data_IF_930726524644
#
_entry.id   IF_930726524644
#
_cell.length_a   1.000
_cell.length_b   1.000
_cell.length_c   1.000
_cell.angle_alpha   90.00
_cell.angle_beta   90.00
_cell.angle_gamma   90.00
#
_symmetry.space_group_name_H-M   'P 1'
#
loop_
_entity.id
_entity.type
_entity.pdbx_description
1 polymer ?
#
# COMPACT_ATOMS: atom_id res chain seq x y z
N UNK A 1 8.51 12.60 13.25
CA UNK A 1 7.95 13.37 12.73
C UNK A 1 8.93 14.00 11.24
N UNK A 2 8.33 14.84 10.37
CA UNK A 2 9.02 14.31 9.48
C UNK A 2 7.78 15.09 8.04
N UNK A 3 8.43 15.89 6.92
CA UNK A 3 7.61 15.74 5.55
C UNK A 3 6.81 14.52 5.00
N UNK A 4 6.06 14.73 4.07
CA UNK A 4 5.30 13.41 3.53
C UNK A 4 6.11 12.46 2.73
N UNK A 5 7.52 13.01 2.35
CA UNK A 5 7.94 12.16 1.39
C UNK A 5 9.06 11.27 2.40
N UNK A 6 9.68 11.90 3.55
CA UNK A 6 10.85 11.06 4.73
C UNK A 6 9.62 10.53 5.47
N UNK A 7 7.87 10.31 5.72
CA UNK A 7 7.54 9.53 6.35
C UNK A 7 7.20 8.10 5.26
N UNK A 8 6.92 8.43 4.40
CA UNK A 8 7.11 7.16 3.42
C UNK A 8 8.33 6.51 3.58
N UNK A 9 9.58 7.15 3.29
CA UNK A 9 10.81 6.05 3.48
C UNK A 9 11.28 5.85 4.59
N UNK A 10 10.80 6.39 5.86
CA UNK A 10 10.89 5.74 7.09
C UNK A 10 9.93 4.59 7.12
N UNK A 11 8.70 4.49 6.93
CA UNK A 11 8.24 3.66 6.91
C UNK A 11 8.68 2.46 6.37
N UNK A 12 8.74 2.54 4.78
CA UNK A 12 9.29 1.70 3.75
C UNK A 12 10.68 1.09 4.56
N UNK A 13 11.42 1.32 5.19
CA UNK A 13 12.99 1.26 6.09
C UNK A 13 12.30 0.71 7.53
N UNK A 14 11.25 0.76 7.97
CA UNK A 14 10.99 -0.13 9.34
C UNK A 14 10.07 -1.48 8.67
N UNK A 15 9.24 -1.06 7.57
CA UNK A 15 8.41 -2.20 7.29
C UNK A 15 9.89 -3.43 6.68
N UNK A 16 10.55 -3.14 5.65
CA UNK A 16 11.60 -3.90 5.22
C UNK A 16 12.71 -4.90 6.54
N UNK A 17 12.47 -4.18 7.23
CA UNK A 17 13.49 -4.52 8.71
C UNK A 17 12.44 -5.24 9.56
N UNK A 18 11.57 -5.24 9.21
CA UNK A 18 10.98 -6.21 10.21
C UNK A 18 9.74 -7.62 8.93
N UNK A 19 10.27 -7.27 7.71
CA UNK A 19 9.84 -8.38 7.29
C UNK A 19 9.75 -9.99 7.65
N UNK A 20 9.08 -10.82 7.97
CA UNK A 20 9.14 -12.26 8.33
C UNK A 20 9.85 -12.48 7.17
N UNK A 21 11.42 -13.60 7.52
CA UNK A 21 11.93 -14.13 6.51
C UNK A 21 11.42 -15.29 6.27
N UNK A 22 10.63 -15.74 5.70
CA UNK A 22 10.10 -17.07 6.08
C UNK A 22 11.06 -17.84 4.55
N UNK A 23 11.20 -19.12 5.28
CA UNK A 23 12.59 -19.54 4.70
C UNK A 23 11.88 -21.16 4.49
N UNK A 24 11.59 -22.08 3.05
CA UNK A 24 11.85 -23.48 2.78
C UNK A 24 12.33 -23.98 2.57
N UNK A 25 12.37 -25.64 3.24
CA UNK A 25 13.70 -26.20 3.13
C UNK A 25 13.55 -27.22 1.96
N UNK A 26 13.88 -26.97 0.76
CA UNK A 26 13.65 -27.76 -0.39
C UNK A 26 14.76 -28.64 -0.63
N UNK A 27 14.76 -30.17 -0.49
CA UNK A 27 15.93 -31.05 0.16
C UNK A 27 16.81 -30.19 1.11
N UNK A 28 18.26 -30.33 0.99
CA UNK A 28 19.32 -29.92 1.49
C UNK A 28 19.29 -28.24 1.36
N UNK A 29 19.02 -27.41 0.49
CA UNK A 29 18.70 -25.94 0.70
C UNK A 29 18.00 -25.41 1.09
N UNK A 30 18.23 -24.41 1.76
CA UNK A 30 17.17 -23.06 2.46
C UNK A 30 16.55 -22.39 1.55
N UNK A 31 15.52 -21.91 1.29
CA UNK A 31 15.47 -21.33 -0.11
C UNK A 31 14.21 -19.93 0.49
N UNK A 32 14.76 -18.74 0.85
CA UNK A 32 13.99 -17.47 1.01
C UNK A 32 13.02 -17.44 -0.15
N UNK A 33 11.62 -17.37 0.77
CA UNK A 33 10.25 -16.87 -0.14
C UNK A 33 10.70 -15.57 -0.76
N UNK A 34 10.60 -15.38 -1.65
CA UNK A 34 10.76 -14.22 -2.22
C UNK A 34 9.36 -13.01 -1.82
N UNK A 35 9.95 -12.11 -1.48
CA UNK A 35 9.02 -10.69 -0.53
C UNK A 35 8.43 -10.26 -1.80
N UNK A 36 7.85 -9.30 -1.93
CA UNK A 36 6.94 -8.22 -2.62
C UNK A 36 8.26 -7.29 -2.69
N UNK A 37 8.25 -6.84 -3.98
CA UNK A 37 9.32 -5.45 -4.13
C UNK A 37 8.81 -4.27 -3.36
N UNK A 38 9.98 -3.57 -3.04
CA UNK A 38 9.75 -2.30 -2.61
C UNK A 38 9.15 -1.50 -2.98
N UNK A 39 8.78 -1.53 -4.38
CA UNK A 39 8.05 -0.75 -5.10
C UNK A 39 6.46 -0.91 -4.71
N UNK A 40 5.94 -2.07 -4.63
CA UNK A 40 4.91 -2.74 -3.91
C UNK A 40 4.43 -1.88 -2.77
N UNK A 41 5.58 -2.07 -1.52
CA UNK A 41 5.05 -1.20 -0.58
C UNK A 41 4.97 0.26 -0.48
N UNK A 42 6.06 0.77 -1.47
CA UNK A 42 6.24 2.58 -1.49
C UNK A 42 5.24 2.94 -2.08
N UNK A 43 4.21 1.90 -2.79
CA UNK A 43 2.76 2.42 -4.14
C UNK A 43 1.88 2.54 -3.13
N UNK A 44 1.84 1.31 -2.10
CA UNK A 44 0.75 1.52 -0.64
C UNK A 44 0.83 2.55 0.25
N UNK A 45 2.25 2.56 0.76
CA UNK A 45 2.35 3.82 1.29
C UNK A 45 2.10 5.10 0.82
N UNK A 46 2.17 5.60 -0.30
CA UNK A 46 2.68 6.42 -0.93
C UNK A 46 0.64 6.97 -1.39
N UNK A 47 0.13 5.66 -1.74
CA UNK A 47 -1.87 6.00 -1.83
C UNK A 47 -2.27 6.28 -0.31
N UNK A 48 -1.71 5.41 0.49
CA UNK A 48 -2.61 5.74 1.89
C UNK A 48 -2.09 7.05 2.14
N UNK A 49 -0.87 7.66 1.77
CA UNK A 49 -0.88 9.25 2.52
C UNK A 49 -1.28 10.31 1.35
N UNK A 50 -1.80 9.94 0.02
CA UNK A 50 -1.97 10.50 -1.12
C UNK A 50 -3.60 10.53 -0.93
N UNK A 51 -4.13 9.59 -0.11
CA UNK A 51 -5.88 9.52 -0.55
C UNK A 51 -6.66 9.67 0.79
N UNK A 52 -5.22 9.50 1.77
CA UNK A 52 -5.97 10.15 3.38
C UNK A 52 -7.07 11.21 3.14
N UNK A 53 -7.74 11.23 4.08
CA UNK A 53 -8.74 12.32 4.36
C UNK A 53 -8.27 13.10 5.49
N UNK A 54 -7.57 14.24 5.12
CA UNK A 54 -7.26 15.17 5.91
C UNK A 54 -7.80 16.24 7.26
N UNK A 55 -9.09 15.82 7.01
CA UNK A 55 -9.74 16.46 7.35
C UNK A 55 -10.75 15.82 8.52
N UNK A 56 -9.85 14.02 8.84
CA UNK A 56 -10.34 13.51 9.73
C UNK A 56 -9.03 13.92 10.59
N UNK A 57 -9.00 14.66 11.85
CA UNK A 57 -8.06 14.62 13.06
C UNK A 57 -8.16 13.40 13.78
N UNK A 58 -6.88 13.56 14.74
CA UNK A 58 -6.76 12.45 15.15
C UNK A 58 -6.41 11.09 14.94
N UNK A 59 -7.02 10.85 13.43
CA UNK A 59 -6.29 9.70 13.37
C UNK A 59 -5.19 9.49 12.36
N UNK A 60 -4.55 8.62 12.66
CA UNK A 60 -3.33 8.54 11.60
C UNK A 60 -3.38 7.11 10.21
N UNK A 61 -2.53 7.20 9.06
CA UNK A 61 -2.29 6.09 8.49
C UNK A 61 -1.82 4.78 9.61
N UNK A 62 -2.18 3.92 9.62
CA UNK A 62 -1.86 2.62 10.43
C UNK A 62 -1.06 1.51 9.09
N UNK A 63 -0.10 0.77 9.80
CA UNK A 63 0.40 -0.22 9.28
C UNK A 63 0.60 -1.58 9.85
N UNK A 64 -0.07 -2.32 9.53
CA UNK A 64 0.12 -3.60 10.78
C UNK A 64 1.02 -4.90 9.95
N UNK A 65 1.95 -5.07 10.63
CA UNK A 65 2.73 -6.20 9.92
C UNK A 65 2.77 -8.02 10.71
N UNK A 66 1.64 -8.40 10.28
CA UNK A 66 1.48 -9.73 10.58
C UNK A 66 2.37 -11.08 10.06
N UNK A 67 2.44 -12.25 10.57
CA UNK A 67 3.18 -13.37 10.16
C UNK A 67 3.15 -13.34 8.09
N UNK A 68 1.77 -13.27 8.15
CA UNK A 68 0.84 -13.98 7.26
C UNK A 68 -0.02 -12.89 6.31
N UNK A 69 0.57 -11.58 6.70
CA UNK A 69 0.37 -10.24 5.84
C UNK A 69 0.47 -8.68 6.35
N UNK A 70 0.07 -7.99 5.54
CA UNK A 70 0.34 -6.82 5.59
C UNK A 70 -0.54 -5.71 5.71
N UNK A 71 -1.78 -5.10 6.43
CA UNK A 71 -2.52 -4.14 6.29
C UNK A 71 -1.99 -3.24 6.35
N UNK A 72 -2.15 -2.22 4.92
CA UNK A 72 -2.44 -0.72 4.84
C UNK A 72 -3.69 0.02 5.11
N UNK A 73 -3.83 0.53 6.43
CA UNK A 73 -4.68 1.31 6.66
C UNK A 73 -4.72 2.70 6.42
N UNK A 74 -5.68 3.84 5.71
CA UNK A 74 -5.94 5.32 5.59
C UNK A 74 -7.24 5.59 6.29
N UNK A 75 -7.19 6.72 6.81
CA UNK A 75 -8.69 7.64 7.43
C UNK A 75 -8.89 8.04 5.80
N UNK A 76 -10.48 7.91 5.81
CA UNK A 76 -11.15 8.00 5.02
C UNK A 76 -12.00 6.78 3.90
N UNK A 77 -13.23 6.78 3.42
CA UNK A 77 -13.58 5.85 2.49
C UNK A 77 -13.43 6.11 1.01
N UNK A 78 -13.41 5.44 0.13
CA UNK A 78 -13.82 5.43 -1.46
C UNK A 78 -14.50 6.69 -1.33
N UNK A 79 -14.50 7.47 -2.52
CA UNK A 79 -15.48 8.71 -3.31
C UNK A 79 -16.31 7.74 -3.87
N UNK A 80 -17.55 8.48 -3.32
CA UNK A 80 -18.98 7.60 -4.24
C UNK A 80 -18.66 7.29 -5.59
N UNK A 81 -17.85 7.64 -6.29
CA UNK A 81 -17.69 7.46 -8.03
C UNK A 81 -16.82 5.70 -8.07
N UNK A 82 -16.07 5.88 -7.19
CA UNK A 82 -15.08 4.63 -7.09
C UNK A 82 -15.70 3.50 -6.09
N UNK A 83 -15.24 2.52 -6.90
CA UNK A 83 -15.77 0.97 -6.02
C UNK A 83 -14.31 0.59 -6.14
N UNK A 84 -14.37 -0.73 -5.24
CA UNK A 84 -13.00 -1.35 -5.35
C UNK A 84 -12.86 -2.42 -6.65
N UNK A 85 -13.72 -2.50 -7.32
CA UNK A 85 -13.84 -3.38 -8.80
C UNK A 85 -13.02 -2.37 -9.61
N UNK A 86 -13.75 -1.18 -9.47
CA UNK A 86 -13.36 0.28 -10.36
C UNK A 86 -11.91 0.31 -10.25
N UNK A 87 -11.28 0.24 -9.22
CA UNK A 87 -10.03 0.83 -8.10
C UNK A 87 -8.86 -0.47 -9.11
N UNK A 88 -9.12 -1.88 -8.65
CA UNK A 88 -8.26 -2.93 -9.84
C UNK A 88 -7.61 -2.63 -11.01
N UNK A 89 -8.99 -2.11 -11.79
CA UNK A 89 -9.04 -1.61 -13.08
C UNK A 89 -8.48 -0.56 -13.27
N UNK A 90 -8.04 0.50 -12.68
CA UNK A 90 -7.61 1.51 -12.67
C UNK A 90 -8.18 3.12 -12.63
N UNK A 91 -9.30 2.63 -11.98
CA UNK A 91 -9.96 4.07 -11.88
C UNK A 91 -9.70 4.81 -10.45
N UNK A 92 -9.17 5.94 -10.59
CA UNK A 92 -8.59 7.09 -9.03
C UNK A 92 -9.26 8.09 -9.07
N UNK A 93 -9.63 8.51 -7.84
CA UNK A 93 -10.00 9.98 -7.60
C UNK A 93 -9.15 10.45 -6.90
N UNK A 94 -9.07 11.89 -7.06
CA UNK A 94 -7.97 13.31 -6.51
C UNK A 94 -8.82 13.60 -5.58
N UNK A 95 -8.37 13.47 -4.14
CA UNK A 95 -9.19 14.43 -3.30
C UNK A 95 -8.48 16.08 -2.71
N UNK A 96 -6.69 15.52 -3.08
CA UNK A 96 -6.32 16.59 -2.58
C UNK A 96 -5.32 17.10 -3.77
N UNK A 97 -5.64 17.55 -5.27
CA UNK A 97 -4.77 17.47 -6.68
C UNK A 97 -3.33 18.32 -6.23
N UNK A 98 -3.19 19.02 -5.23
CA UNK A 98 -1.89 19.96 -4.40
C UNK A 98 -1.32 18.79 -4.07
N UNK A 99 -1.61 18.00 -3.19
CA UNK A 99 -1.07 16.58 -2.56
C UNK A 99 -0.54 15.62 -3.87
N UNK A 100 -1.41 15.85 -4.56
CA UNK A 100 -0.66 14.91 -5.78
C UNK A 100 0.49 14.99 -6.65
N UNK A 101 -0.08 16.75 -7.21
CA UNK A 101 1.34 17.31 -7.89
C UNK A 101 2.56 17.17 -7.15
N UNK A 102 2.30 17.73 -5.65
CA UNK A 102 3.78 17.74 -4.73
C UNK A 102 4.50 16.18 -5.00
N UNK A 103 3.59 14.67 -4.52
CA UNK A 103 4.12 14.10 -4.33
C UNK A 103 4.97 13.58 -5.91
N UNK A 104 3.96 13.63 -6.67
CA UNK A 104 4.34 13.59 -8.20
C UNK A 104 5.66 14.07 -8.69
N UNK A 105 5.50 15.31 -8.55
CA UNK A 105 7.39 16.25 -8.52
C UNK A 105 8.16 15.85 -7.89
N UNK A 106 7.83 15.12 -6.83
CA UNK A 106 8.90 14.55 -6.02
C UNK A 106 9.29 13.05 -6.33
N UNK A 107 8.76 12.81 -7.69
CA UNK A 107 9.08 11.19 -7.72
C UNK A 107 8.50 10.09 -6.78
N UNK A 108 7.51 10.82 -5.92
CA UNK A 108 6.85 9.46 -5.10
C UNK A 108 5.63 8.59 -5.68
N UNK A 109 5.37 9.24 -6.79
CA UNK A 109 4.36 8.73 -7.73
C UNK A 109 4.04 8.87 -8.78
N UNK A 110 3.90 8.33 -10.27
CA UNK A 110 3.93 8.51 -11.09
C UNK A 110 2.72 9.32 -12.03
N UNK A 111 1.85 8.17 -12.50
CA UNK A 111 0.43 8.29 -12.97
C UNK A 111 -0.69 7.62 -11.96
N UNK A 112 -1.78 8.31 -11.60
CA UNK A 112 -3.20 8.14 -10.79
C UNK A 112 -3.40 7.18 -11.87
N UNK A 113 -3.94 5.67 -11.13
CA UNK A 113 -4.70 4.76 -12.14
C UNK A 113 -3.98 3.28 -12.29
N UNK A 114 -2.49 3.37 -12.05
CA UNK A 114 -1.46 2.31 -12.55
C UNK A 114 -1.40 1.56 -11.09
N UNK A 115 -1.05 2.54 -10.22
CA UNK A 115 -0.44 1.64 -8.54
C UNK A 115 -1.24 0.29 -8.39
N UNK A 116 -2.65 0.50 -7.76
CA UNK A 116 -3.29 -0.44 -7.07
C UNK A 116 -3.67 -1.37 -8.27
N UNK A 117 -3.72 -1.20 -9.48
CA UNK A 117 -3.58 -2.47 -10.33
C UNK A 117 -2.40 -2.92 -10.69
N UNK A 118 -0.98 -2.33 -10.35
CA UNK A 118 0.22 -2.93 -10.45
C UNK A 118 0.63 -3.68 -9.15
N UNK A 119 -0.03 -3.30 -7.60
CA UNK A 119 0.17 -4.48 -6.53
C UNK A 119 -0.84 -5.54 -6.75
N UNK A 120 -1.81 -5.26 -7.25
CA UNK A 120 -2.99 -6.56 -7.79
C UNK A 120 -2.68 -7.53 -8.36
N UNK A 121 -1.80 -7.28 -9.65
CA UNK A 121 -1.19 -7.83 -10.55
C UNK A 121 0.14 -8.51 -9.72
N UNK A 122 1.00 -8.22 -9.00
CA UNK A 122 1.81 -8.51 -8.59
C UNK A 122 1.79 -9.51 -7.49
N UNK A 123 0.84 -9.57 -6.57
CA UNK A 123 0.02 -10.39 -5.64
C UNK A 123 -0.09 -11.63 -6.20
N UNK A 124 -1.41 -11.71 -7.60
CA UNK A 124 -1.98 -12.89 -8.14
C UNK A 124 -0.86 -13.44 -8.37
N UNK A 125 0.41 -12.80 -9.34
CA UNK A 125 1.83 -13.30 -9.72
C UNK A 125 2.35 -14.06 -9.26
N UNK A 126 2.25 -13.88 -7.74
CA UNK A 126 2.92 -14.73 -6.76
C UNK A 126 1.95 -15.58 -5.94
N UNK A 127 0.61 -15.91 -6.34
CA UNK A 127 -0.62 -16.93 -6.28
C UNK A 127 -0.54 -15.97 -4.66
N UNK A 128 -0.97 -14.63 -3.98
CA UNK A 128 -0.95 -14.23 -2.65
C UNK A 128 -2.22 -13.75 -2.90
N UNK A 129 -2.65 -13.72 -1.66
CA UNK A 129 -4.63 -12.97 -1.54
C UNK A 129 -4.02 -11.88 -1.37
N UNK A 130 -4.73 -10.61 -1.51
CA UNK A 130 -4.73 -9.20 -1.55
C UNK A 130 -6.20 -8.57 -1.65
N UNK A 131 -6.58 -7.95 -0.88
CA UNK A 131 -7.87 -7.31 -0.75
C UNK A 131 -8.44 -6.17 -0.82
N UNK A 132 -8.96 -5.55 -0.59
CA UNK A 132 -9.21 -3.59 -0.46
C UNK A 132 -10.71 -3.60 0.06
N UNK A 133 -10.54 -3.25 1.02
CA UNK A 133 -11.73 -2.75 1.72
C UNK A 133 -12.36 -1.42 2.34
N UNK A 134 -13.59 -0.83 1.86
CA UNK A 134 -14.10 0.44 2.42
C UNK A 134 -14.87 0.04 3.66
N UNK A 135 -14.61 0.62 4.76
CA UNK A 135 -15.56 0.60 6.01
C UNK A 135 -16.31 2.13 5.85
N UNK A 136 -16.15 2.74 4.91
CA UNK A 136 -16.90 3.96 5.24
C UNK A 136 -16.04 5.16 6.08
N UNK A 137 -15.33 4.45 7.35
CA UNK A 137 -14.86 5.74 7.89
C UNK A 137 -12.95 5.63 7.56
N UNK A 138 -12.74 4.03 6.80
CA UNK A 138 -11.34 4.35 6.51
C UNK A 138 -11.40 3.08 5.21
N UNK A 139 -10.44 3.14 4.64
CA UNK A 139 -9.69 1.95 3.86
C UNK A 139 -8.64 1.49 3.94
N UNK A 140 -8.93 0.13 3.36
CA UNK A 140 -7.75 -0.97 4.31
C UNK A 140 -7.16 -1.75 3.11
N UNK A 141 -5.88 -1.98 2.73
CA UNK A 141 -5.43 -2.72 1.58
C UNK A 141 -4.89 -4.14 2.56
N UNK A 142 -5.15 -5.05 2.33
CA UNK A 142 -4.63 -6.23 2.92
C UNK A 142 -3.72 -7.04 1.66
N UNK A 143 -2.76 -7.50 2.17
CA UNK A 143 -1.41 -7.79 1.20
C UNK A 143 -0.74 -9.03 1.88
N UNK A 144 -1.47 -10.36 1.49
CA UNK A 144 -0.97 -12.16 1.87
C UNK A 144 0.36 -11.63 1.48
N UNK A 145 0.95 -12.39 2.61
CA UNK A 145 3.01 -12.72 2.60
C UNK A 145 3.04 -14.32 2.32
N UNK A 146 2.39 -15.13 2.57
CA UNK A 146 2.63 -16.74 2.19
C UNK A 146 1.37 -17.12 1.36
#
# INVERSE_FOLDING_TARGET
>A
GGNLPRQVDNALAALKANLPIASTLQGTKRIESAHYSDKVFRELLVNACVHRNYSITGSQIRVFLFQDRIEFISPGRLPNTVSVEKLIVGTSYIRNPLLVRFMENLGYMDKLGRGLPMVYREAKKMNRFIEFIDEGEEFRVILGLS
#
